data_IF_515508097124
#
_entry.id   IF_515508097124
#
_cell.length_a   1.000
_cell.length_b   1.000
_cell.length_c   1.000
_cell.angle_alpha   90.00
_cell.angle_beta   90.00
_cell.angle_gamma   90.00
#
_symmetry.space_group_name_H-M   'P 1'
#
loop_
_entity.id
_entity.type
_entity.pdbx_description
1 polymer ?
#
# COMPACT_ATOMS: atom_id res chain seq x y z
N UNK A 1 -4.84 26.73 -13.28
CA UNK A 1 -4.53 25.98 -14.70
C UNK A 1 -3.26 25.22 -14.32
N UNK A 2 -2.27 25.52 -13.94
CA UNK A 2 -1.29 24.88 -13.40
C UNK A 2 -1.39 23.96 -12.48
N UNK A 3 -2.14 24.39 -11.28
CA UNK A 3 -2.57 23.21 -9.81
C UNK A 3 -2.96 21.89 -10.69
N UNK A 4 -3.97 22.27 -11.29
CA UNK A 4 -4.94 21.21 -11.63
C UNK A 4 -3.87 20.10 -12.96
N UNK A 5 -3.28 21.07 -13.86
CA UNK A 5 -2.43 20.05 -14.64
C UNK A 5 -1.30 19.23 -13.39
N UNK A 6 -0.69 19.86 -12.17
CA UNK A 6 0.45 19.40 -11.09
C UNK A 6 -0.47 18.38 -10.59
N UNK A 7 -1.59 18.26 -10.30
CA UNK A 7 -2.63 17.35 -9.40
C UNK A 7 -2.31 15.89 -10.54
N UNK A 8 -2.95 16.55 -11.92
CA UNK A 8 -3.19 15.48 -12.67
C UNK A 8 -2.18 14.54 -13.44
N UNK A 9 -1.13 15.41 -13.52
CA UNK A 9 0.36 14.23 -13.66
C UNK A 9 0.56 13.67 -12.56
N UNK A 10 0.42 14.48 -11.36
CA UNK A 10 1.01 13.54 -10.24
C UNK A 10 0.16 11.99 -9.80
N UNK A 11 -1.33 12.44 -10.00
CA UNK A 11 -2.30 11.06 -10.51
C UNK A 11 -1.59 10.29 -11.38
N UNK A 12 -1.14 10.74 -12.46
CA UNK A 12 -0.87 10.12 -13.69
C UNK A 12 0.71 9.29 -12.71
N UNK A 13 1.30 10.01 -12.36
CA UNK A 13 2.49 9.18 -12.22
C UNK A 13 1.98 7.89 -10.71
N UNK A 14 1.59 8.40 -10.46
CA UNK A 14 0.97 7.37 -9.19
C UNK A 14 0.68 5.63 -9.79
N UNK A 15 -0.60 6.21 -10.97
CA UNK A 15 -0.92 5.31 -11.62
C UNK A 15 0.26 4.66 -12.09
N UNK A 16 1.26 5.02 -12.92
CA UNK A 16 2.44 4.12 -14.18
C UNK A 16 2.96 3.61 -12.92
N UNK A 17 3.05 3.79 -11.74
CA UNK A 17 4.27 3.60 -10.53
C UNK A 17 3.70 2.30 -9.88
N UNK A 18 2.31 2.09 -9.83
CA UNK A 18 1.83 1.02 -9.76
C UNK A 18 1.67 -0.39 -10.48
N UNK A 19 1.83 -0.23 -11.73
CA UNK A 19 2.27 -0.87 -12.80
C UNK A 19 3.44 -1.26 -12.80
N UNK A 20 4.05 -0.66 -12.39
CA UNK A 20 6.18 -0.82 -12.30
C UNK A 20 6.25 -2.31 -11.52
N UNK A 21 5.60 -2.57 -10.40
CA UNK A 21 5.90 -3.92 -10.28
C UNK A 21 5.44 -5.19 -10.66
N UNK A 22 4.43 -5.10 -11.55
CA UNK A 22 4.23 -6.26 -12.16
C UNK A 22 5.33 -6.30 -13.53
N UNK A 23 5.96 -5.34 -14.04
CA UNK A 23 7.36 -5.07 -15.13
C UNK A 23 8.51 -5.64 -13.87
N UNK A 24 8.91 -5.25 -12.82
CA UNK A 24 9.71 -5.76 -11.87
C UNK A 24 9.72 -7.25 -11.61
N UNK A 25 8.46 -7.60 -11.25
CA UNK A 25 8.46 -9.54 -11.16
C UNK A 25 8.94 -10.00 -12.27
N UNK A 26 8.19 -9.78 -13.67
CA UNK A 26 8.90 -10.39 -14.74
C UNK A 26 10.53 -10.01 -14.92
N UNK A 27 10.93 -8.90 -14.58
CA UNK A 27 12.19 -8.76 -14.55
C UNK A 27 13.04 -9.84 -13.41
N UNK A 28 12.62 -9.99 -12.16
CA UNK A 28 12.90 -10.74 -11.01
C UNK A 28 13.30 -12.11 -11.73
N UNK A 29 12.08 -12.67 -11.77
CA UNK A 29 11.64 -14.32 -12.77
C UNK A 29 12.70 -14.29 -13.74
N UNK A 30 12.96 -13.38 -14.71
CA UNK A 30 13.89 -13.48 -16.19
C UNK A 30 15.85 -13.45 -15.49
N UNK A 31 15.90 -12.49 -14.21
CA UNK A 31 16.74 -12.86 -13.98
C UNK A 31 17.39 -13.90 -13.37
N UNK A 32 16.13 -14.45 -12.61
CA UNK A 32 16.51 -15.54 -11.73
C UNK A 32 16.71 -16.95 -12.12
N UNK A 33 15.86 -17.29 -13.30
CA UNK A 33 15.69 -18.09 -14.55
C UNK A 33 16.94 -18.27 -15.33
N UNK A 34 17.93 -16.84 -16.22
CA UNK A 34 19.24 -16.62 -16.32
C UNK A 34 20.28 -17.11 -15.69
N UNK A 35 20.02 -16.87 -14.16
CA UNK A 35 21.31 -17.32 -13.42
C UNK A 35 20.96 -18.45 -12.79
N UNK A 36 20.07 -19.95 -13.03
CA UNK A 36 20.00 -20.92 -13.08
C UNK A 36 20.17 -21.60 -14.31
N UNK A 37 19.79 -20.51 -15.35
CA UNK A 37 20.19 -21.45 -16.91
C UNK A 37 21.87 -20.98 -17.32
N UNK A 38 22.45 -20.50 -16.73
CA UNK A 38 24.01 -20.25 -16.65
C UNK A 38 24.53 -21.43 -16.52
N UNK A 39 24.85 -22.41 -17.13
CA UNK A 39 25.92 -23.54 -16.87
C UNK A 39 26.72 -22.93 -16.02
N UNK A 40 26.93 -23.84 -14.51
CA UNK A 40 28.17 -22.94 -13.85
C UNK A 40 29.57 -23.97 -14.80
N UNK A 41 30.28 -22.86 -14.96
CA UNK A 41 31.82 -23.12 -15.62
C UNK A 41 32.25 -24.37 -14.67
N UNK A 42 32.52 -25.46 -14.97
CA UNK A 42 33.42 -26.49 -15.06
C UNK A 42 34.31 -26.31 -14.35
N UNK A 43 35.16 -26.14 -13.09
CA UNK A 43 36.19 -25.34 -12.59
C UNK A 43 37.52 -26.61 -13.07
N UNK A 44 37.91 -25.96 -14.67
CA UNK A 44 39.12 -26.31 -15.11
C UNK A 44 39.41 -25.23 -15.80
N UNK A 45 40.43 -24.76 -14.62
CA UNK A 45 41.68 -24.28 -15.46
C UNK A 45 42.23 -22.73 -14.53
N UNK A 46 43.41 -22.61 -14.20
CA UNK A 46 44.14 -21.58 -13.08
C UNK A 46 43.73 -20.15 -13.45
N UNK A 47 44.05 -19.59 -12.39
CA UNK A 47 44.23 -18.26 -12.00
C UNK A 47 43.32 -17.06 -12.65
N UNK A 48 42.60 -16.70 -11.86
CA UNK A 48 42.80 -14.91 -11.06
C UNK A 48 40.93 -15.09 -10.27
N UNK A 49 41.10 -14.59 -8.75
CA UNK A 49 40.34 -14.77 -7.70
C UNK A 49 39.14 -13.73 -8.22
N UNK A 50 38.06 -13.76 -9.03
CA UNK A 50 37.12 -13.57 -8.38
C UNK A 50 35.86 -14.57 -8.05
N UNK A 51 36.07 -14.71 -7.30
CA UNK A 51 34.97 -15.33 -6.42
C UNK A 51 33.22 -14.52 -6.31
N UNK A 52 32.14 -15.50 -7.04
CA UNK A 52 30.93 -14.84 -7.06
C UNK A 52 30.61 -14.07 -5.79
N UNK A 53 30.65 -13.14 -5.25
CA UNK A 53 30.22 -12.18 -3.93
C UNK A 53 29.26 -13.69 -3.33
N UNK A 54 29.18 -13.85 -2.13
CA UNK A 54 28.52 -14.39 -1.41
C UNK A 54 27.04 -13.59 -1.49
N UNK A 55 26.83 -12.03 -1.75
CA UNK A 55 26.00 -11.57 -1.30
C UNK A 55 24.87 -11.88 -2.80
N UNK A 56 25.50 -11.89 -4.07
CA UNK A 56 24.89 -12.52 -5.23
C UNK A 56 23.45 -13.75 -5.54
N UNK A 57 24.96 -14.50 -4.86
CA UNK A 57 23.88 -16.02 -4.40
C UNK A 57 23.08 -16.33 -3.47
N UNK A 58 22.99 -14.83 -2.42
CA UNK A 58 21.90 -15.03 -1.84
C UNK A 58 21.42 -14.15 -2.37
N UNK A 59 21.24 -13.06 -2.62
CA UNK A 59 19.77 -12.65 -3.79
C UNK A 59 19.05 -13.29 -4.38
N UNK A 60 19.63 -14.15 -5.10
CA UNK A 60 18.87 -15.02 -6.13
C UNK A 60 17.98 -15.80 -5.91
N UNK A 61 18.63 -16.39 -4.40
CA UNK A 61 17.73 -17.28 -3.27
C UNK A 61 16.58 -16.45 -2.61
N UNK A 62 16.43 -15.27 -2.62
CA UNK A 62 15.83 -14.10 -1.78
C UNK A 62 14.69 -13.84 -3.00
N UNK A 63 15.20 -13.67 -4.14
CA UNK A 63 14.03 -13.50 -5.36
C UNK A 63 13.09 -14.65 -6.13
N UNK A 64 13.75 -15.64 -6.15
CA UNK A 64 12.96 -17.02 -6.10
C UNK A 64 12.04 -17.27 -5.42
N UNK A 65 12.23 -17.08 -3.99
CA UNK A 65 11.36 -17.41 -2.59
C UNK A 65 10.57 -16.22 -3.17
N UNK A 66 10.37 -14.76 -2.97
CA UNK A 66 9.41 -13.91 -3.31
C UNK A 66 8.45 -14.13 -4.49
N UNK A 67 8.94 -14.94 -5.53
CA UNK A 67 8.00 -15.01 -6.93
C UNK A 67 7.15 -16.36 -6.28
N UNK A 68 7.96 -17.27 -5.74
CA UNK A 68 7.42 -18.27 -5.70
C UNK A 68 6.09 -18.48 -4.70
N UNK A 69 6.54 -17.06 -3.38
CA UNK A 69 5.31 -16.69 -2.93
C UNK A 69 4.40 -15.78 -3.33
N UNK A 70 4.31 -15.35 -4.54
CA UNK A 70 3.19 -14.45 -5.10
C UNK A 70 2.84 -15.19 -6.24
N UNK A 71 3.40 -16.49 -6.42
CA UNK A 71 2.83 -17.42 -7.54
C UNK A 71 1.71 -18.10 -6.47
N UNK A 72 2.18 -18.76 -5.18
CA UNK A 72 1.77 -19.36 -4.67
C UNK A 72 0.24 -18.49 -3.94
N UNK A 73 0.56 -17.37 -3.55
CA UNK A 73 -0.69 -16.57 -3.39
C UNK A 73 -1.94 -16.76 -4.65
N UNK A 74 -1.28 -16.09 -5.54
CA UNK A 74 -2.04 -16.21 -6.81
C UNK A 74 -3.02 -17.49 -7.84
N UNK A 75 -2.29 -18.68 -6.77
CA UNK A 75 -2.73 -19.80 -7.28
C UNK A 75 -3.75 -20.54 -6.58
N UNK A 76 -3.85 -20.44 -5.09
CA UNK A 76 -4.49 -20.53 -4.05
C UNK A 76 -5.76 -19.52 -3.63
N UNK A 77 -5.68 -18.13 -4.18
CA UNK A 77 -6.76 -17.40 -3.93
C UNK A 77 -7.51 -17.41 -5.28
N UNK A 78 -6.84 -17.16 -6.68
CA UNK A 78 -7.26 -16.99 -7.81
C UNK A 78 -7.75 -18.19 -9.11
N UNK A 79 -6.79 -19.25 -8.25
CA UNK A 79 -6.90 -20.52 -8.95
C UNK A 79 -8.01 -21.79 -8.10
N UNK A 80 -7.84 -21.88 -7.10
CA UNK A 80 -8.47 -23.08 -6.29
C UNK A 80 -9.48 -22.21 -5.66
N UNK A 81 -9.54 -21.49 -5.38
CA UNK A 81 -10.86 -21.04 -4.16
C UNK A 81 -11.97 -20.27 -5.78
N UNK A 82 -11.59 -19.56 -6.74
CA UNK A 82 -11.94 -19.06 -7.66
C UNK A 82 -12.85 -19.79 -8.37
N UNK A 83 -12.14 -21.08 -9.30
CA UNK A 83 -12.17 -22.26 -9.92
C UNK A 83 -13.31 -22.97 -9.31
N UNK A 84 -13.45 -23.16 -7.82
CA UNK A 84 -14.41 -24.01 -6.84
C UNK A 84 -16.06 -23.53 -7.12
N UNK A 85 -16.06 -21.77 -7.02
CA UNK A 85 -17.12 -20.70 -7.25
C UNK A 85 -17.56 -21.44 -8.67
N UNK A 86 -16.50 -21.29 -9.74
CA UNK A 86 -16.99 -21.52 -10.73
C UNK A 86 -17.36 -22.93 -11.50
N UNK A 87 -16.83 -23.70 -10.86
CA UNK A 87 -16.98 -25.21 -10.98
C UNK A 87 -18.41 -25.49 -10.31
N UNK A 88 -18.90 -24.87 -8.89
CA UNK A 88 -20.30 -24.83 -8.16
C UNK A 88 -21.10 -24.63 -9.30
N UNK A 89 -20.91 -23.29 -9.63
CA UNK A 89 -21.72 -22.42 -10.08
C UNK A 89 -22.22 -22.58 -11.88
N UNK A 90 -20.84 -22.95 -12.24
CA UNK A 90 -21.69 -22.94 -13.87
C UNK A 90 -21.10 -25.05 -14.40
N UNK A 91 -21.14 -25.51 -13.64
CA UNK A 91 -21.00 -27.36 -13.39
C UNK A 91 -22.06 -27.79 -12.02
N UNK A 92 -21.55 -27.66 -11.36
CA UNK A 92 -22.94 -28.78 -10.30
C UNK A 92 -23.99 -28.17 -10.49
N UNK A 93 -24.42 -27.06 -9.77
CA UNK A 93 -25.92 -26.56 -10.29
C UNK A 93 -26.49 -26.67 -11.38
N UNK A 94 -25.88 -26.50 -12.72
CA UNK A 94 -26.31 -26.61 -14.12
C UNK A 94 -26.75 -28.10 -14.43
N UNK A 95 -25.90 -29.37 -14.14
CA UNK A 95 -25.75 -30.67 -14.22
C UNK A 95 -26.78 -31.25 -13.33
N UNK A 96 -26.98 -30.59 -11.73
CA UNK A 96 -27.82 -30.99 -10.96
C UNK A 96 -29.10 -31.02 -11.41
N UNK A 97 -29.67 -29.97 -11.86
CA UNK A 97 -30.58 -29.13 -12.28
C UNK A 97 -31.17 -30.00 -13.63
N UNK A 98 -30.03 -30.08 -14.43
CA UNK A 98 -30.28 -31.82 -15.49
C UNK A 98 -30.64 -32.87 -15.39
N UNK A 99 -29.70 -33.41 -14.05
CA UNK A 99 -30.36 -34.60 -13.76
C UNK A 99 -31.47 -34.31 -13.13
N UNK A 100 -31.90 -33.71 -12.31
CA UNK A 100 -33.40 -33.54 -11.66
C UNK A 100 -34.30 -33.19 -12.70
N UNK A 101 -34.01 -32.54 -14.18
CA UNK A 101 -35.09 -32.68 -15.17
C UNK A 101 -35.41 -34.14 -15.37
N UNK A 102 -34.58 -34.88 -15.60
CA UNK A 102 -34.23 -36.05 -16.38
C UNK A 102 -35.30 -37.42 -14.98
N UNK A 103 -34.84 -36.90 -14.11
CA UNK A 103 -35.30 -38.02 -12.91
C UNK A 103 -36.93 -37.57 -12.92
N UNK A 104 -36.99 -36.60 -12.52
CA UNK A 104 -38.75 -35.79 -12.55
C UNK A 104 -39.72 -36.06 -13.63
N UNK A 105 -39.12 -35.59 -14.83
CA UNK A 105 -40.38 -34.99 -16.29
C UNK A 105 -41.23 -34.57 -16.11
N UNK A 106 -41.36 -33.99 -14.56
CA UNK A 106 -42.63 -33.09 -14.39
C UNK A 106 -42.04 -31.69 -14.01
N UNK A 107 -42.97 -30.72 -15.13
CA UNK A 107 -42.11 -29.08 -14.57
C UNK A 107 -42.68 -28.72 -13.51
N UNK A 108 -43.80 -29.16 -12.36
CA UNK A 108 -43.87 -28.41 -11.08
C UNK A 108 -43.22 -29.39 -10.35
N UNK A 109 -43.39 -30.54 -10.23
CA UNK A 109 -42.16 -31.07 -8.87
C UNK A 109 -40.80 -30.42 -9.36
N UNK A 110 -40.11 -30.22 -10.33
CA UNK A 110 -38.68 -30.24 -10.86
C UNK A 110 -38.29 -28.49 -10.03
N UNK A 111 -39.62 -27.44 -10.50
CA UNK A 111 -39.57 -25.85 -10.20
C UNK A 111 -39.61 -25.81 -8.47
N UNK A 112 -40.72 -26.72 -8.03
CA UNK A 112 -40.58 -26.65 -6.35
C UNK A 112 -39.24 -27.40 -5.78
N UNK A 113 -38.88 -28.37 -6.17
CA UNK A 113 -37.61 -29.06 -5.74
C UNK A 113 -36.37 -28.38 -6.04
N UNK A 114 -36.25 -27.96 -6.75
CA UNK A 114 -35.04 -26.95 -7.38
C UNK A 114 -35.03 -25.62 -6.85
N UNK A 115 -36.43 -24.98 -6.19
CA UNK A 115 -36.78 -23.94 -5.82
C UNK A 115 -36.04 -23.52 -3.73
N UNK A 116 -36.25 -24.67 -3.26
CA UNK A 116 -35.52 -24.78 -2.11
C UNK A 116 -33.89 -25.15 -2.15
N UNK A 117 -33.96 -26.66 -3.18
CA UNK A 117 -32.39 -27.17 -3.09
C UNK A 117 -31.26 -26.05 -3.52
N UNK A 118 -31.33 -25.71 -4.76
CA UNK A 118 -30.62 -24.23 -5.03
C UNK A 118 -30.16 -23.30 -4.01
N UNK A 119 -30.52 -22.34 -3.09
CA UNK A 119 -30.60 -21.29 -2.43
C UNK A 119 -29.56 -22.31 -1.32
N UNK A 120 -30.22 -23.30 -1.05
CA UNK A 120 -29.85 -24.69 0.40
C UNK A 120 -28.50 -24.51 0.20
N UNK A 121 -28.43 -25.74 -1.28
CA UNK A 121 -26.76 -25.67 -1.54
C UNK A 121 -26.15 -24.72 -1.63
N UNK A 122 -26.78 -23.98 -2.63
CA UNK A 122 -25.30 -22.46 -2.20
C UNK A 122 -25.39 -21.63 -1.00
N UNK A 123 -25.87 -21.73 -0.13
CA UNK A 123 -26.17 -20.93 1.40
C UNK A 123 -25.01 -22.32 1.89
N UNK A 124 -25.16 -23.33 1.85
CA UNK A 124 -23.75 -24.66 2.46
C UNK A 124 -22.78 -24.32 2.09
N UNK A 125 -22.51 -24.28 0.45
CA UNK A 125 -21.08 -24.25 -0.42
C UNK A 125 -20.81 -23.03 0.38
N UNK A 126 -21.11 -21.74 0.00
CA UNK A 126 -20.52 -20.79 0.67
C UNK A 126 -20.35 -20.54 2.43
N UNK A 127 -20.78 -20.71 3.16
CA UNK A 127 -20.88 -20.85 5.20
C UNK A 127 -19.76 -21.86 4.84
N UNK A 128 -19.65 -23.21 4.07
CA UNK A 128 -18.83 -23.98 4.90
C UNK A 128 -17.71 -24.32 4.15
N UNK A 129 -17.56 -23.88 2.70
CA UNK A 129 -16.35 -24.21 1.62
C UNK A 129 -15.84 -22.62 1.54
N UNK A 130 -16.66 -21.64 0.97
CA UNK A 130 -15.93 -20.24 0.60
C UNK A 130 -16.03 -19.48 1.42
N UNK A 131 -16.71 -19.30 2.59
CA UNK A 131 -16.14 -18.43 3.79
C UNK A 131 -15.17 -18.18 4.55
N UNK A 132 -14.85 -19.98 4.99
CA UNK A 132 -13.80 -20.65 5.80
C UNK A 132 -12.23 -20.39 4.56
N UNK A 133 -12.38 -20.91 3.72
CA UNK A 133 -11.24 -20.82 2.86
C UNK A 133 -10.71 -19.23 2.28
N UNK A 134 -12.26 -18.67 2.33
CA UNK A 134 -11.57 -17.12 2.26
C UNK A 134 -10.64 -16.29 3.41
N UNK A 135 -11.19 -16.79 4.43
CA UNK A 135 -10.77 -16.41 5.84
C UNK A 135 -9.08 -16.58 6.30
N UNK A 136 -9.31 -18.36 5.80
CA UNK A 136 -7.54 -18.74 6.14
C UNK A 136 -6.56 -18.32 4.79
N UNK A 137 -7.58 -17.59 3.59
CA UNK A 137 -6.54 -17.08 2.44
C UNK A 137 -6.38 -16.01 3.09
N UNK A 138 -7.06 -15.14 3.79
CA UNK A 138 -6.66 -13.60 4.02
C UNK A 138 -5.37 -13.55 5.22
N UNK A 139 -5.24 -14.69 5.92
CA UNK A 139 -4.85 -15.06 6.87
C UNK A 139 -3.08 -15.49 6.42
N UNK A 140 -3.46 -16.35 5.85
CA UNK A 140 -2.05 -16.51 4.54
C UNK A 140 -1.23 -15.53 3.80
N UNK A 141 -2.56 -14.89 3.28
CA UNK A 141 -1.85 -13.85 2.61
C UNK A 141 -1.11 -12.93 2.69
N UNK A 142 -1.94 -12.12 4.68
CA UNK A 142 -1.10 -11.69 4.85
C UNK A 142 0.43 -11.52 5.56
N UNK A 143 0.56 -12.92 5.73
CA UNK A 143 2.17 -13.69 6.36
C UNK A 143 2.79 -13.35 5.20
N UNK A 144 2.46 -13.82 3.85
CA UNK A 144 3.32 -13.92 2.67
C UNK A 144 3.42 -12.44 2.27
N UNK A 145 2.36 -11.43 2.44
CA UNK A 145 2.59 -10.01 2.04
C UNK A 145 3.78 -9.89 2.90
N UNK A 146 3.54 -9.58 4.35
CA UNK A 146 4.76 -9.33 5.07
C UNK A 146 6.39 -9.33 4.26
N UNK A 147 6.57 -11.29 4.57
CA UNK A 147 7.28 -11.56 3.56
C UNK A 147 8.25 -11.06 2.68
N UNK A 148 7.32 -10.81 1.38
CA UNK A 148 7.44 -10.12 -0.06
C UNK A 148 7.87 -8.83 0.63
N UNK A 149 7.16 -8.27 1.14
CA UNK A 149 7.42 -6.28 1.30
C UNK A 149 9.11 -6.20 2.37
N UNK A 150 9.07 -7.23 3.36
CA UNK A 150 10.75 -7.11 3.74
C UNK A 150 11.56 -7.69 2.93
N UNK A 151 11.31 -8.94 2.10
CA UNK A 151 12.46 -9.09 1.05
C UNK A 151 12.29 -8.19 -0.08
N UNK A 152 11.69 -7.51 -0.40
CA UNK A 152 11.48 -6.39 -1.61
C UNK A 152 12.19 -4.92 -1.15
N UNK A 153 11.94 -4.94 0.24
CA UNK A 153 12.56 -3.47 1.04
C UNK A 153 13.73 -3.96 1.36
N UNK A 154 14.66 -4.75 1.85
CA UNK A 154 16.07 -5.27 2.08
C UNK A 154 16.83 -5.05 0.55
N UNK A 155 15.74 -5.47 -0.54
CA UNK A 155 17.18 -4.96 -2.03
C UNK A 155 17.14 -4.11 -2.00
N UNK A 156 15.62 -3.12 -2.12
CA UNK A 156 16.06 -1.50 -2.05
C UNK A 156 16.90 -0.88 -1.20
N UNK A 157 16.46 -0.93 0.18
CA UNK A 157 17.04 0.13 1.00
C UNK A 157 18.03 -0.39 2.36
N UNK A 158 18.23 -1.78 2.67
CA UNK A 158 18.94 -2.63 3.52
C UNK A 158 18.25 -2.96 4.55
N UNK A 159 18.56 -2.83 5.45
CA UNK A 159 18.14 -3.65 7.24
C UNK A 159 16.80 -2.74 7.44
N UNK A 160 15.77 -3.49 7.53
CA UNK A 160 14.61 -2.76 8.44
C UNK A 160 15.19 -2.16 9.55
N UNK A 161 14.41 -0.69 9.74
CA UNK A 161 14.60 -0.08 10.86
C UNK A 161 14.43 -1.09 12.30
N UNK A 162 14.72 -1.17 13.39
CA UNK A 162 15.12 -1.83 14.60
C UNK A 162 13.32 -1.13 15.37
N UNK A 163 12.58 -2.31 15.42
CA UNK A 163 11.33 -2.24 16.05
C UNK A 163 11.15 -1.84 17.30
N UNK A 164 9.96 -0.53 17.11
CA UNK A 164 9.74 -0.11 18.57
C UNK A 164 9.47 -1.33 19.49
N UNK A 165 8.95 -1.24 20.95
CA UNK A 165 8.84 -1.98 21.47
C UNK A 165 7.26 -3.10 21.48
N UNK A 166 7.39 -4.41 21.27
CA UNK A 166 6.48 -5.43 20.63
C UNK A 166 5.32 -5.21 20.88
N UNK A 167 4.82 -4.22 22.30
CA UNK A 167 3.68 -3.90 22.75
C UNK A 167 3.28 -2.77 21.80
N UNK A 168 3.78 -1.63 21.19
CA UNK A 168 3.52 -0.60 20.57
C UNK A 168 3.62 -1.28 19.21
N UNK A 169 3.93 -2.09 18.55
CA UNK A 169 3.90 -2.66 17.31
C UNK A 169 2.26 -3.63 17.43
N UNK A 170 2.28 -4.36 18.16
CA UNK A 170 0.79 -5.19 18.22
C UNK A 170 -0.34 -3.78 18.45
N UNK A 171 0.22 -2.81 19.13
CA UNK A 171 -1.18 -1.82 19.14
C UNK A 171 -1.28 -0.87 18.19
N UNK A 172 -0.37 -0.73 17.41
CA UNK A 172 -0.34 -0.07 15.98
C UNK A 172 -0.33 -0.52 14.75
N UNK A 173 -0.62 -1.76 14.89
CA UNK A 173 -1.62 -2.75 14.09
C UNK A 173 -2.88 -2.77 14.11
N UNK A 174 -3.24 -3.12 15.24
CA UNK A 174 -4.93 -3.39 15.43
C UNK A 174 -5.82 -1.79 15.11
N UNK A 175 -4.57 -0.96 16.16
CA UNK A 175 -5.29 0.36 15.69
C UNK A 175 -5.75 0.77 14.12
N UNK A 176 -4.23 0.62 13.20
CA UNK A 176 -4.52 0.39 12.08
C UNK A 176 -5.74 -0.45 11.06
N UNK A 177 -5.78 -1.86 11.83
CA UNK A 177 -6.33 -2.83 11.48
C UNK A 177 -8.12 -1.47 11.68
N UNK A 178 -8.26 -1.32 12.89
CA UNK A 178 -9.56 -0.49 13.04
C UNK A 178 -10.05 0.28 12.27
N UNK A 179 -8.72 1.37 12.23
CA UNK A 179 -8.95 2.19 11.39
C UNK A 179 -9.48 1.89 9.65
N UNK A 180 -9.12 1.28 9.35
CA UNK A 180 -9.45 0.64 7.98
C UNK A 180 -10.66 -0.33 7.85
N UNK A 181 -10.85 -0.49 8.88
CA UNK A 181 -12.56 -1.17 8.98
C UNK A 181 -13.28 0.25 9.06
N UNK A 182 -13.62 0.26 9.52
CA UNK A 182 -14.26 1.81 9.70
C UNK A 182 -14.11 2.96 8.28
N UNK A 183 -12.65 3.02 7.94
CA UNK A 183 -12.46 3.58 6.69
C UNK A 183 -13.64 2.55 5.55
N UNK A 184 -13.54 1.55 5.81
CA UNK A 184 -14.16 0.53 4.09
C UNK A 184 -15.40 1.06 4.83
N UNK A 185 -16.12 0.63 5.61
CA UNK A 185 -17.28 1.16 6.07
C UNK A 185 -17.69 2.34 5.57
N UNK A 186 -16.88 3.76 5.97
CA UNK A 186 -17.35 4.96 5.32
C UNK A 186 -17.83 4.57 4.23
N UNK A 187 -16.70 4.57 3.45
CA UNK A 187 -16.57 3.96 2.25
C UNK A 187 -17.73 3.48 1.08
N UNK A 188 -18.16 2.23 1.53
CA UNK A 188 -19.30 1.56 1.61
C UNK A 188 -20.43 2.31 1.93
N UNK A 189 -20.74 3.27 3.05
CA UNK A 189 -22.13 4.38 3.23
C UNK A 189 -21.71 5.39 1.96
N UNK A 190 -20.54 5.85 1.68
CA UNK A 190 -20.48 7.03 0.86
C UNK A 190 -21.36 6.24 -0.61
N UNK A 191 -21.16 5.13 -1.17
CA UNK A 191 -21.34 4.71 -2.17
C UNK A 191 -23.42 4.56 -2.30
N UNK A 192 -23.86 4.76 -0.83
CA UNK A 192 -25.24 4.75 -0.92
C UNK A 192 -26.02 5.75 -0.45
N UNK A 193 -25.36 7.08 -0.77
CA UNK A 193 -25.42 8.32 -0.30
C UNK A 193 -26.68 8.71 -1.23
N UNK A 194 -27.57 9.75 -0.36
CA UNK A 194 -28.73 9.61 -1.82
C UNK A 194 -28.13 11.69 -1.90
N UNK A 195 -26.87 11.32 -3.07
CA UNK A 195 -26.86 13.08 -3.34
C UNK A 195 -27.42 12.85 -4.79
N UNK A 196 -28.23 14.16 -5.16
CA UNK A 196 -28.55 14.43 -6.51
C UNK A 196 -27.89 14.73 -7.53
N UNK A 197 -26.78 14.21 -7.46
CA UNK A 197 -25.77 14.13 -8.82
C UNK A 197 -25.28 12.84 -9.31
N UNK A 198 -25.53 12.79 -10.07
CA UNK A 198 -25.01 11.46 -11.20
C UNK A 198 -23.71 11.52 -11.03
N UNK A 199 -23.25 10.01 -10.57
CA UNK A 199 -21.71 9.51 -10.90
C UNK A 199 -20.78 10.00 -9.39
N UNK A 200 -21.51 10.98 -8.92
CA UNK A 200 -20.82 11.85 -7.34
C UNK A 200 -20.31 10.85 -6.49
N UNK A 201 -21.20 10.22 -5.93
CA UNK A 201 -21.22 9.06 -4.75
C UNK A 201 -20.23 7.72 -5.68
N UNK A 202 -20.35 7.46 -6.71
CA UNK A 202 -19.43 6.21 -7.47
C UNK A 202 -17.92 6.95 -7.71
N UNK A 203 -17.44 8.18 -7.87
CA UNK A 203 -16.48 8.70 -8.28
C UNK A 203 -15.69 9.13 -6.85
N UNK A 204 -16.53 9.64 -5.47
CA UNK A 204 -15.79 9.70 -4.19
C UNK A 204 -15.61 8.23 -3.53
N UNK A 205 -16.82 7.29 -4.25
CA UNK A 205 -16.21 6.11 -3.22
C UNK A 205 -14.94 5.24 -4.02
N UNK A 206 -15.03 5.64 -4.86
CA UNK A 206 -13.44 5.55 -5.75
C UNK A 206 -12.28 6.35 -5.44
N UNK A 207 -12.48 7.26 -5.02
CA UNK A 207 -11.75 8.21 -4.52
C UNK A 207 -11.26 7.29 -3.02
N UNK A 208 -12.18 7.60 -2.70
CA UNK A 208 -12.05 6.34 -0.85
C UNK A 208 -11.02 5.23 -0.83
N UNK A 209 -11.42 3.98 -2.17
CA UNK A 209 -11.28 2.98 -2.19
C UNK A 209 -9.74 3.02 -2.55
N UNK A 210 -9.38 3.79 -3.76
CA UNK A 210 -7.92 3.96 -4.13
C UNK A 210 -7.24 4.39 -3.02
N UNK A 211 -7.53 4.98 -2.13
CA UNK A 211 -6.66 6.22 -0.61
C UNK A 211 -6.45 4.63 0.14
N UNK A 212 -7.55 3.83 -0.07
CA UNK A 212 -7.33 2.87 1.46
C UNK A 212 -6.25 1.47 0.78
N UNK A 213 -6.62 1.39 -0.77
CA UNK A 213 -5.68 0.31 -1.60
C UNK A 213 -3.95 0.66 -1.66
N UNK A 214 -4.01 2.04 -2.05
CA UNK A 214 -2.47 2.56 -1.68
C UNK A 214 -2.17 2.80 -0.21
N UNK A 215 -2.93 2.85 0.72
CA UNK A 215 -2.39 2.46 2.19
C UNK A 215 -2.46 1.12 2.61
N UNK A 216 -2.47 0.16 1.95
CA UNK A 216 -2.52 -0.93 2.18
C UNK A 216 -1.43 -1.17 1.84
N UNK A 217 -0.93 -1.25 0.50
CA UNK A 217 0.11 -1.47 -0.32
C UNK A 217 1.57 -1.19 0.43
N UNK A 218 1.60 0.65 0.87
CA UNK A 218 3.24 1.26 1.29
C UNK A 218 2.77 1.10 2.82
N UNK A 219 1.43 0.67 3.57
CA UNK A 219 2.16 0.25 4.81
C UNK A 219 3.00 -0.54 4.92
N UNK A 220 3.38 -2.02 4.10
CA UNK A 220 4.40 -2.42 4.91
C UNK A 220 5.30 -2.16 4.00
N UNK A 221 5.72 -1.17 3.44
CA UNK A 221 7.17 -0.69 2.79
C UNK A 221 7.50 0.66 4.42
N UNK A 222 6.03 1.40 4.89
CA UNK A 222 6.49 2.13 6.14
C UNK A 222 6.93 1.91 7.66
N UNK A 223 6.23 0.36 7.53
CA UNK A 223 6.29 -0.57 8.33
C UNK A 223 7.82 -1.01 8.75
N UNK A 224 8.99 -1.41 7.55
CA UNK A 224 9.78 -1.23 7.47
C UNK A 224 10.71 -0.27 7.58
N UNK A 225 10.45 1.19 7.76
CA UNK A 225 11.08 2.42 7.72
C UNK A 225 10.39 2.73 9.10
N UNK A 226 9.93 1.66 10.02
CA UNK A 226 9.84 2.11 11.36
C UNK A 226 8.60 3.38 11.63
N UNK A 227 7.64 3.54 10.47
CA UNK A 227 6.85 4.45 10.57
C UNK A 227 5.89 4.44 11.79
N UNK A 228 5.06 5.41 12.32
CA UNK A 228 3.50 5.10 13.32
C UNK A 228 2.86 5.03 12.35
N UNK A 229 1.18 4.89 12.55
CA UNK A 229 0.04 4.88 12.11
C UNK A 229 -0.48 6.28 11.38
N UNK A 230 -0.30 7.31 12.49
CA UNK A 230 -0.56 8.93 12.50
C UNK A 230 0.66 9.27 11.22
N UNK A 231 1.43 8.52 11.30
CA UNK A 231 2.37 9.43 10.24
C UNK A 231 2.07 9.57 8.81
N UNK A 232 1.80 7.76 8.65
CA UNK A 232 1.60 6.97 7.94
C UNK A 232 0.08 7.70 6.90
N UNK A 233 -0.86 8.08 7.69
CA UNK A 233 -2.08 8.66 7.49
C UNK A 233 -1.86 10.09 7.29
N UNK A 234 -1.23 10.75 7.69
CA UNK A 234 -0.85 12.13 7.51
C UNK A 234 -0.19 12.39 6.15
N UNK A 235 0.42 11.69 5.96
CA UNK A 235 1.40 11.59 4.66
C UNK A 235 0.64 10.91 3.16
N UNK A 236 0.04 10.16 3.59
CA UNK A 236 -1.21 9.94 2.51
C UNK A 236 -2.26 11.26 2.34
N UNK A 237 -2.48 11.96 3.56
CA UNK A 237 -3.79 12.70 3.29
C UNK A 237 -3.08 13.98 2.79
N UNK A 238 -1.50 14.39 2.87
CA UNK A 238 -0.86 15.38 2.28
C UNK A 238 -0.81 15.49 0.97
N UNK A 239 -0.58 13.97 0.73
CA UNK A 239 -0.09 13.32 -0.71
C UNK A 239 -0.77 13.08 -1.87
N UNK A 240 -2.10 13.20 -1.14
CA UNK A 240 -3.46 12.18 -1.84
C UNK A 240 -3.45 11.97 -3.52
N UNK A 241 -3.01 12.88 -3.88
CA UNK A 241 -2.29 13.01 -5.89
C UNK A 241 -1.89 11.72 -6.03
N UNK A 242 -1.00 11.36 -5.74
CA UNK A 242 -0.42 10.18 -5.58
C UNK A 242 -0.99 8.85 -5.46
N UNK A 243 -1.07 9.18 -4.25
CA UNK A 243 -1.67 7.82 -3.88
C UNK A 243 -3.55 7.37 -3.98
N UNK A 244 -3.87 8.40 -4.73
CA UNK A 244 -4.94 8.55 -5.69
C UNK A 244 -4.63 7.85 -6.77
N UNK A 245 -3.41 8.08 -7.40
CA UNK A 245 -3.47 7.54 -8.72
C UNK A 245 -3.04 6.10 -8.59
N UNK A 246 -2.12 5.70 -7.41
CA UNK A 246 -1.04 4.56 -7.01
C UNK A 246 -2.52 3.49 -6.68
N UNK A 247 -3.48 3.98 -6.07
CA UNK A 247 -4.22 2.48 -5.56
C UNK A 247 -5.31 2.44 -6.68
N UNK A 248 -5.74 3.63 -7.55
CA UNK A 248 -6.73 3.55 -8.49
C UNK A 248 -7.00 2.29 -9.16
N UNK A 249 -5.86 1.49 -9.86
CA UNK A 249 -6.25 0.48 -10.71
C UNK A 249 -6.37 -1.02 -9.92
N UNK A 250 -5.96 -0.93 -8.43
CA UNK A 250 -5.92 -2.43 -7.66
C UNK A 250 -7.65 -1.59 -7.04
N UNK A 251 -8.19 -1.02 -6.88
CA UNK A 251 -9.93 -0.38 -6.46
C UNK A 251 -10.65 -0.88 -7.78
N UNK A 252 -10.12 -0.41 -8.90
CA UNK A 252 -10.91 -0.11 -10.24
C UNK A 252 -11.44 -2.07 -10.21
N UNK A 253 -9.91 -2.46 -11.02
CA UNK A 253 -10.32 -3.85 -10.63
C UNK A 253 -10.98 -4.70 -9.94
N UNK A 254 -10.54 -4.86 -8.68
CA UNK A 254 -11.43 -4.83 -7.34
C UNK A 254 -13.31 -5.01 -7.28
N UNK A 255 -13.30 -3.87 -7.94
CA UNK A 255 -14.59 -3.23 -8.33
C UNK A 255 -15.42 -3.79 -9.75
N UNK A 256 -14.89 -4.26 -10.25
CA UNK A 256 -15.36 -4.92 -11.73
C UNK A 256 -16.39 -6.14 -11.47
N UNK A 257 -16.35 -7.07 -10.29
CA UNK A 257 -16.62 -8.33 -10.56
C UNK A 257 -18.42 -7.90 -9.29
N UNK A 258 -19.16 -7.96 -9.86
CA UNK A 258 -20.60 -7.67 -8.56
C UNK A 258 -20.51 -8.32 -7.87
N UNK A 259 -19.75 -9.89 -7.42
CA UNK A 259 -19.55 -11.02 -6.81
C UNK A 259 -18.46 -10.07 -5.16
N UNK A 260 -18.68 -9.92 -4.04
CA UNK A 260 -17.84 -9.66 -3.09
C UNK A 260 -16.53 -10.82 -2.65
N UNK A 261 -17.12 -11.91 -2.98
CA UNK A 261 -16.33 -13.28 -3.02
C UNK A 261 -14.83 -12.58 -4.07
N UNK A 262 -15.83 -13.14 -5.56
CA UNK A 262 -14.75 -12.64 -6.73
C UNK A 262 -14.10 -11.30 -6.49
N UNK A 263 -14.60 -9.97 -6.23
CA UNK A 263 -13.65 -8.92 -5.64
C UNK A 263 -12.92 -9.03 -5.03
N UNK A 264 -12.77 -9.90 -3.40
CA UNK A 264 -11.96 -10.23 -2.61
C UNK A 264 -10.67 -11.26 -3.25
N UNK A 265 -11.19 -11.98 -4.48
CA UNK A 265 -9.81 -12.75 -5.15
C UNK A 265 -8.96 -11.99 -6.07
N UNK A 266 -10.22 -11.12 -6.53
CA UNK A 266 -9.16 -10.14 -7.81
C UNK A 266 -8.37 -9.05 -7.13
N UNK A 267 -8.86 -8.72 -5.72
CA UNK A 267 -7.65 -7.79 -4.71
C UNK A 267 -6.67 -8.43 -4.25
N UNK A 268 -6.79 -10.11 -3.80
CA UNK A 268 -5.64 -10.97 -3.10
C UNK A 268 -4.73 -11.02 -4.21
N UNK A 269 -4.83 -11.54 -5.17
CA UNK A 269 -4.01 -11.99 -6.59
C UNK A 269 -3.50 -10.92 -7.29
N UNK A 270 -3.64 -9.25 -7.35
CA UNK A 270 -3.24 -8.15 -7.32
C UNK A 270 -2.68 -7.84 -6.51
N UNK A 271 -2.83 -7.70 -5.34
CA UNK A 271 -2.10 -7.22 -4.39
C UNK A 271 -0.67 -7.02 -4.04
N UNK A 272 -0.53 -8.56 -4.00
CA UNK A 272 1.38 -8.65 -3.81
C UNK A 272 1.79 -7.85 -4.97
N UNK A 273 1.85 -7.75 -6.36
CA UNK A 273 2.29 -6.83 -7.06
C UNK A 273 2.26 -5.50 -6.58
N UNK A 274 1.24 -4.80 -5.96
CA UNK A 274 1.13 -3.29 -5.62
C UNK A 274 2.12 -3.56 -4.05
N UNK A 275 1.96 -4.28 -3.27
CA UNK A 275 3.49 -4.16 -2.86
C UNK A 275 4.94 -4.31 -2.95
N UNK A 276 4.83 -4.73 -3.78
CA UNK A 276 5.88 -5.11 -4.61
C UNK A 276 6.47 -3.38 -5.13
N UNK A 277 5.40 -2.96 -6.06
CA UNK A 277 5.35 -1.66 -6.67
C UNK A 277 5.58 -0.32 -5.32
N UNK A 278 4.69 -0.59 -4.68
CA UNK A 278 5.10 0.07 -3.70
C UNK A 278 6.43 0.80 -3.05
N UNK A 279 7.20 -0.56 -2.60
CA UNK A 279 8.54 -0.50 -2.45
C UNK A 279 9.52 -0.22 -3.10
N UNK A 280 9.11 -0.32 -4.59
CA UNK A 280 9.78 0.59 -5.44
C UNK A 280 9.65 1.53 -5.36
N UNK A 281 8.36 2.43 -5.22
CA UNK A 281 7.99 3.45 -5.85
C UNK A 281 8.71 4.81 -4.95
N UNK A 282 9.24 6.21 -5.62
CA UNK A 282 9.11 7.54 -4.71
C UNK A 282 8.20 8.16 -4.96
N UNK A 283 7.18 8.02 -4.24
CA UNK A 283 6.57 8.99 -4.58
C UNK A 283 6.65 10.63 -4.74
N UNK A 284 5.92 11.39 -5.66
CA UNK A 284 6.23 13.26 -5.47
C UNK A 284 5.45 13.62 -4.76
N UNK A 285 6.19 14.48 -3.75
CA UNK A 285 5.41 15.06 -2.49
C UNK A 285 5.32 16.21 -2.92
N UNK A 286 4.55 17.11 -2.15
CA UNK A 286 4.55 18.45 -2.07
C UNK A 286 3.62 19.29 -3.45
N UNK A 287 3.04 18.37 -4.05
CA UNK A 287 1.97 18.84 -4.90
C UNK A 287 0.65 19.82 -4.85
N UNK A 288 -0.02 19.33 -3.87
CA UNK A 288 -1.32 20.18 -3.39
C UNK A 288 -1.04 20.53 -1.79
N UNK A 289 -1.35 21.61 -1.11
CA UNK A 289 -1.08 22.43 -0.40
C UNK A 289 -2.08 21.88 0.59
N UNK A 290 -3.18 21.69 0.00
CA UNK A 290 -4.52 21.66 1.11
C UNK A 290 -4.50 19.68 0.82
N UNK A 291 -4.40 19.36 2.25
CA UNK A 291 -4.52 18.01 2.30
C UNK A 291 -6.28 17.20 2.83
N UNK A 292 -5.94 16.22 1.78
CA UNK A 292 -7.65 15.65 2.09
C UNK A 292 -7.70 14.79 3.30
N UNK A 293 -8.52 15.26 3.84
CA UNK A 293 -8.72 14.61 5.60
C UNK A 293 -9.71 13.57 5.80
N UNK A 294 -10.07 12.77 4.53
CA UNK A 294 -10.54 11.85 4.48
C UNK A 294 -10.25 10.60 6.02
N UNK A 295 -9.34 10.50 6.48
CA UNK A 295 -9.22 9.35 7.35
C UNK A 295 -9.00 10.35 9.09
N UNK A 296 -9.03 11.12 9.15
CA UNK A 296 -9.47 11.93 10.19
C UNK A 296 -11.04 11.77 10.99
N UNK A 297 -12.33 11.51 9.55
CA UNK A 297 -13.14 11.17 10.45
C UNK A 297 -13.08 9.57 10.87
N UNK A 298 -12.52 8.55 10.39
CA UNK A 298 -12.52 7.39 11.43
C UNK A 298 -11.49 7.58 12.55
N UNK A 299 -10.16 8.33 12.35
CA UNK A 299 -9.52 8.83 13.25
C UNK A 299 -10.19 8.99 14.78
N UNK A 300 -11.35 9.94 14.07
CA UNK A 300 -12.00 10.77 15.43
C UNK A 300 -13.19 9.50 16.01
N UNK A 301 -13.57 8.67 15.13
CA UNK A 301 -14.56 7.75 15.42
C UNK A 301 -13.91 6.72 16.51
N UNK A 302 -12.86 6.58 15.71
CA UNK A 302 -11.76 5.28 16.98
C UNK A 302 -11.48 6.26 18.08
N UNK A 303 -11.17 7.05 18.04
CA UNK A 303 -11.05 7.65 19.24
C UNK A 303 -12.13 8.21 20.36
N UNK A 304 -13.38 8.21 19.87
CA UNK A 304 -14.36 8.34 20.68
C UNK A 304 -14.94 6.81 21.04
N UNK A 305 -14.67 5.88 20.37
CA UNK A 305 -14.61 4.56 20.57
C UNK A 305 -14.43 4.07 21.89
N UNK A 306 -12.69 4.40 21.94
CA UNK A 306 -11.82 4.29 23.36
C UNK A 306 -12.31 4.96 24.26
N UNK A 307 -12.51 6.08 24.03
CA UNK A 307 -12.98 7.38 25.34
C UNK A 307 -14.82 6.70 25.84
N UNK A 308 -15.46 6.32 25.14
CA UNK A 308 -16.38 5.49 25.56
C UNK A 308 -16.58 4.21 26.66
N UNK A 309 -15.54 3.34 26.39
CA UNK A 309 -14.90 2.40 26.79
C UNK A 309 -14.43 2.55 28.58
N UNK A 310 -13.80 3.64 28.45
CA UNK A 310 -12.80 4.28 29.63
C UNK A 310 -13.88 4.58 30.74
N UNK A 311 -14.82 5.47 30.03
CA UNK A 311 -16.17 5.94 31.58
C UNK A 311 -16.85 4.50 31.76
N UNK A 312 -17.04 3.32 31.06
CA UNK A 312 -17.78 2.74 31.50
C UNK A 312 -16.96 1.49 32.70
N UNK A 313 -16.11 1.43 32.49
CA UNK A 313 -15.16 0.48 33.52
C UNK A 313 -14.64 1.64 34.52
N UNK A 314 -14.85 2.90 34.89
CA UNK A 314 -14.71 3.59 35.80
C UNK A 314 -16.02 3.73 36.96
N UNK A 315 -16.99 3.68 35.87
CA UNK A 315 -18.32 3.22 36.69
C UNK A 315 -18.59 1.99 37.92
N UNK A 316 -17.66 0.91 37.00
CA UNK A 316 -17.77 -0.19 37.65
C UNK A 316 -17.05 -0.35 38.72
N UNK A 317 -16.18 0.47 38.72
CA UNK A 317 -15.54 0.16 40.45
C UNK A 317 -15.52 1.34 41.24
N UNK A 318 -16.41 2.25 41.23
CA UNK A 318 -17.23 3.05 42.49
C UNK A 318 -17.95 2.93 43.25
N UNK A 319 -18.30 1.53 43.59
CA UNK A 319 -19.19 1.22 44.67
C UNK A 319 -18.34 1.46 45.90
N UNK A 320 -18.84 2.83 46.34
CA UNK A 320 -18.34 2.79 48.08
C UNK A 320 -18.58 1.70 49.11
N UNK A 321 -17.27 1.62 49.04
CA UNK A 321 -17.62 0.28 51.12
C UNK A 321 -17.51 1.39 51.79
N UNK A 322 -18.85 1.28 52.71
CA UNK A 322 -18.73 2.27 54.08
C UNK A 322 -17.79 2.09 54.68
N UNK A 323 -17.43 3.24 55.70
CA UNK A 323 -16.05 3.02 56.28
C UNK A 323 -16.67 3.17 57.97
N UNK A 324 -15.98 2.13 58.59
CA UNK A 324 -16.27 1.65 60.04
C UNK A 324 -14.12 1.65 60.54
N UNK A 325 -14.21 2.35 61.75
CA UNK A 325 -13.60 2.45 62.33
C UNK A 325 -11.90 2.38 62.81
N UNK A 326 -11.14 3.27 62.61
CA UNK A 326 -10.07 3.90 64.09
C UNK A 326 -8.48 2.42 63.81
N UNK A 327 -7.73 3.00 63.83
CA UNK A 327 -6.19 3.21 64.65
C UNK A 327 -5.34 3.28 63.75
N UNK A 328 -4.39 4.44 64.23
CA UNK A 328 -2.80 4.51 64.03
C UNK A 328 -1.91 4.04 63.21
N UNK A 329 -1.43 4.57 62.50
CA UNK A 329 0.37 4.76 62.00
C UNK A 329 0.47 5.51 60.55
N UNK A 330 1.80 6.24 60.55
CA UNK A 330 2.37 6.58 59.37
C UNK A 330 3.67 6.13 59.41
N UNK A 331 4.24 6.10 58.47
CA UNK A 331 4.52 6.37 56.89
C UNK A 331 5.36 5.17 56.13
N UNK A 332 5.14 5.58 54.69
CA UNK A 332 6.41 5.02 53.88
C UNK A 332 6.35 5.48 52.09
N UNK A 333 6.78 6.25 51.60
CA UNK A 333 7.24 6.57 50.02
C UNK A 333 6.71 4.84 49.18
N UNK A 334 5.81 5.18 48.38
CA UNK A 334 6.71 4.81 47.12
C UNK A 334 6.06 5.63 45.87
N UNK A 335 6.32 6.54 44.98
CA UNK A 335 6.33 7.27 43.25
C UNK A 335 5.63 6.40 42.85
N UNK A 336 4.82 7.18 42.24
CA UNK A 336 3.76 6.69 41.15
C UNK A 336 3.68 7.84 40.04
N UNK A 337 4.53 8.00 38.98
CA UNK A 337 4.63 9.39 38.34
C UNK A 337 3.59 9.25 36.79
N UNK A 338 2.84 10.02 37.55
CA UNK A 338 1.53 10.45 36.87
C UNK A 338 1.94 10.76 35.23
N UNK A 339 2.10 10.18 34.54
CA UNK A 339 2.16 10.26 33.08
C UNK A 339 0.92 11.22 32.08
N UNK A 340 1.41 12.54 32.05
CA UNK A 340 0.14 13.33 31.71
C UNK A 340 0.51 13.25 29.73
N UNK A 341 -0.91 13.24 29.38
CA UNK A 341 -0.60 13.06 27.94
C UNK A 341 -0.91 14.83 27.45
N UNK A 342 0.81 15.36 27.46
CA UNK A 342 0.94 17.12 26.88
C UNK A 342 1.61 17.09 26.37
N UNK A 343 1.58 16.08 24.88
CA UNK A 343 2.65 16.35 24.07
C UNK A 343 2.42 16.34 22.80
N UNK A 344 1.35 16.72 22.34
CA UNK A 344 0.58 16.98 21.14
C UNK A 344 0.75 18.71 20.89
N UNK A 345 1.32 19.64 21.44
CA UNK A 345 1.73 21.18 21.56
C UNK A 345 3.22 21.26 21.24
N UNK A 346 3.96 20.62 21.12
CA UNK A 346 5.27 21.48 21.35
C UNK A 346 6.64 20.73 20.00
N UNK A 347 5.79 19.45 19.38
CA UNK A 347 6.42 18.99 18.18
C UNK A 347 6.32 19.76 16.95
N UNK A 348 5.29 20.94 16.70
CA UNK A 348 4.80 21.63 15.85
C UNK A 348 5.99 22.75 15.68
N UNK A 349 6.52 22.93 16.51
CA UNK A 349 7.43 24.16 16.42
C UNK A 349 8.79 23.91 16.08
N UNK A 350 9.43 22.93 15.93
CA UNK A 350 10.72 22.57 15.59
C UNK A 350 10.81 22.11 14.14
N UNK A 351 10.48 23.10 13.26
CA UNK A 351 10.43 22.43 11.81
C UNK A 351 10.48 23.95 11.50
N UNK A 352 10.97 24.64 11.54
CA UNK A 352 11.03 26.64 10.88
C UNK A 352 12.91 26.44 10.97
N UNK A 353 13.30 26.01 9.44
CA UNK A 353 14.64 26.85 9.24
C UNK A 353 15.19 28.14 9.74
N UNK A 354 16.12 27.92 10.59
CA UNK A 354 16.28 29.65 11.55
C UNK A 354 17.79 29.62 10.31
N UNK A 355 17.67 30.81 9.55
CA UNK A 355 19.07 31.11 9.00
C UNK A 355 20.46 31.52 9.98
N UNK A 356 21.34 30.87 9.56
CA UNK A 356 22.38 30.86 9.93
C UNK A 356 23.04 32.35 9.61
N UNK A 357 22.89 33.20 10.65
CA UNK A 357 23.93 34.31 10.77
C UNK A 357 25.32 34.09 11.40
N UNK A 358 25.97 33.85 10.88
CA UNK A 358 27.72 33.69 11.13
C UNK A 358 28.16 35.18 11.25
N UNK A 359 28.67 35.21 12.09
CA UNK A 359 28.85 36.89 12.65
C UNK A 359 30.52 36.27 12.79
N UNK A 360 31.32 37.03 11.71
CA UNK A 360 32.76 37.23 12.06
C UNK A 360 32.47 38.98 12.06
N UNK A 361 33.61 39.09 13.50
CA UNK A 361 33.97 40.37 13.35
C UNK A 361 35.40 40.58 12.78
N UNK A 362 35.55 42.17 12.59
CA UNK A 362 36.25 43.01 12.48
C UNK A 362 37.55 42.76 10.96
N UNK A 363 37.63 43.17 10.66
CA UNK A 363 38.37 44.92 9.78
C UNK A 363 38.16 45.21 9.32
N UNK A 364 37.83 47.19 9.65
CA UNK A 364 38.13 48.19 8.29
C UNK A 364 39.56 48.36 8.07
N UNK A 365 39.33 48.42 6.40
CA UNK A 365 40.44 49.62 6.23
C UNK A 365 39.90 49.72 4.21
N UNK A 366 39.74 51.54 4.71
CA UNK A 366 39.03 52.59 3.64
C UNK A 366 40.47 52.28 2.50
N UNK A 367 40.65 52.76 1.28
CA UNK A 367 41.05 53.54 0.40
C UNK A 367 40.18 53.34 -1.15
N UNK A 368 40.23 54.80 -1.91
CA UNK A 368 39.02 55.03 -2.61
C UNK A 368 39.58 54.76 -4.49
N UNK A 369 39.15 53.87 -5.25
CA UNK A 369 39.29 55.20 -6.72
C UNK A 369 38.49 54.31 -7.94
N UNK A 370 37.54 54.75 -8.46
CA UNK A 370 36.92 54.33 -10.07
C UNK A 370 37.74 54.53 -11.06
N UNK A 371 37.66 54.47 -12.47
CA UNK A 371 35.65 53.76 -12.96
C UNK A 371 36.26 52.53 -14.08
N UNK A 372 35.00 52.71 -14.64
CA UNK A 372 34.28 51.74 -15.73
C UNK A 372 34.76 52.43 -16.96
N UNK A 373 34.76 51.28 -18.10
CA UNK A 373 33.53 51.47 -18.67
C UNK A 373 33.14 50.06 -19.63
N UNK A 374 31.79 50.03 -19.89
CA UNK A 374 30.70 49.44 -20.63
C UNK A 374 31.13 49.70 -22.17
N UNK A 375 30.38 49.30 -22.96
CA UNK A 375 29.37 48.86 -23.80
C UNK A 375 29.12 47.80 -24.77
N UNK A 376 27.28 47.92 -24.76
CA UNK A 376 26.25 47.36 -25.43
C UNK A 376 26.79 46.81 -26.55
N UNK A 377 25.93 45.81 -27.38
CA UNK A 377 24.34 45.65 -27.14
C UNK A 377 23.92 44.43 -28.61
N UNK A 378 22.41 43.96 -28.05
CA UNK A 378 21.22 44.00 -28.53
C UNK A 378 21.02 42.62 -29.75
N UNK A 379 19.79 42.71 -29.46
CA UNK A 379 18.60 42.31 -30.34
C UNK A 379 19.32 40.76 -31.51
N UNK A 380 18.58 39.08 -31.04
CA UNK A 380 17.24 38.71 -32.09
C UNK A 380 17.24 38.64 -32.85
N UNK A 381 16.02 37.81 -33.49
CA UNK A 381 16.07 36.50 -34.66
C UNK A 381 16.65 35.86 -34.89
N UNK A 382 16.14 34.90 -35.72
CA UNK A 382 14.84 33.99 -35.86
C UNK A 382 15.37 33.04 -37.06
N UNK A 383 14.35 31.75 -36.92
CA UNK A 383 14.37 30.95 -38.14
C UNK A 383 15.51 29.67 -38.51
N UNK A 384 14.93 29.07 -38.04
CA UNK A 384 14.30 27.07 -39.21
C UNK A 384 14.29 27.73 -40.57
N UNK A 385 15.55 26.98 -41.00
CA UNK A 385 15.32 25.86 -42.22
C UNK A 385 15.51 24.66 -42.34
N UNK A 386 15.11 24.08 -42.14
CA UNK A 386 14.36 23.00 -43.37
C UNK A 386 15.92 22.33 -44.39
N UNK A 387 15.87 21.54 -44.49
CA UNK A 387 15.19 20.04 -44.71
C UNK A 387 16.24 19.18 -45.67
N UNK A 388 15.89 17.77 -45.60
CA UNK A 388 15.89 16.61 -46.31
C UNK A 388 17.57 17.13 -46.77
N UNK A 389 18.10 15.78 -47.41
CA UNK A 389 17.84 14.40 -47.70
C UNK A 389 18.86 13.70 -47.49
N UNK A 390 18.44 12.13 -46.97
CA UNK A 390 19.20 11.13 -47.84
C UNK A 390 20.62 10.44 -48.33
N UNK A 391 20.70 9.17 -48.19
CA UNK A 391 21.30 8.56 -48.45
C UNK A 391 22.91 8.22 -48.01
N UNK A 392 22.63 7.00 -46.97
CA UNK A 392 23.17 5.77 -47.61
C UNK A 392 24.02 5.66 -48.43
N UNK A 393 25.70 5.46 -48.31
CA UNK A 393 25.85 3.86 -47.86
C UNK A 393 27.43 3.39 -48.00
N UNK A 394 27.74 2.37 -47.00
CA UNK A 394 28.68 1.53 -47.39
C UNK A 394 30.44 2.13 -47.21
N UNK A 395 31.15 1.76 -46.12
CA UNK A 395 32.12 0.92 -45.73
C UNK A 395 33.43 1.45 -45.34
N UNK A 396 33.39 0.55 -44.03
CA UNK A 396 34.54 0.02 -43.79
C UNK A 396 35.98 0.38 -43.95
N UNK A 397 36.64 0.77 -42.14
CA UNK A 397 37.69 0.25 -41.72
C UNK A 397 38.83 1.48 -41.81
N UNK A 398 40.03 1.13 -41.32
CA UNK A 398 40.33 1.78 -40.08
C UNK A 398 41.09 2.20 -38.87
N UNK A 399 41.74 2.38 -37.89
CA UNK A 399 42.71 2.76 -36.66
C UNK A 399 43.07 4.02 -37.78
N UNK A 400 43.53 5.09 -36.49
CA UNK A 400 44.58 5.49 -35.73
C UNK A 400 44.10 6.79 -35.01
N UNK A 401 44.49 6.63 -33.53
CA UNK A 401 45.16 7.75 -32.58
C UNK A 401 43.88 8.10 -31.55
#
# INVERSE_FOLDING_TARGET
MESIYRIGTTVLQGFFDSIKGITVVFYLDKEANRKISQPRPTKESLSTTQSPSPQASKRSSEESKVLKRVVQCSMLNGGIFMLSILFFEYAVLPGLHLFLWYLFRSSTTLTTVWGWMQPSLSLLFNSFWVAPLFLLSKIVNSLWFQDIADSAYKFRKGRPQLIPSISKLIADTLISLLIQILFLLQSTLVKYLPVPVPFACSALYMVHMSLLCALYAFEYKWFNMGWELHKRLTYIEQNWPYFLGFGLPLAALSELPNSIVISGCVFSVLFPLFIISANEATPKVDVCETPLKLFSIVVALTNALFRGRSKSGKAALSQPLTPNARGLTPPLSSSTPSFGFQASAQFQQQLQPQPQHRHHHRHHRSHQRNPSPSPSGASSFASSASVLTAQQTLLNRPLRR
#
